data_IF_689016490174
#
_entry.id   IF_689016490174
#
_cell.length_a   1.000
_cell.length_b   1.000
_cell.length_c   1.000
_cell.angle_alpha   90.00
_cell.angle_beta   90.00
_cell.angle_gamma   90.00
#
_symmetry.space_group_name_H-M   'P 1'
#
loop_
_entity.id
_entity.type
_entity.pdbx_description
1 polymer ?
#
# COMPACT_ATOMS: atom_id res chain seq x y z
N UNK A 1 -0.61 -8.26 -27.31
CA UNK A 1 -0.82 -9.05 -25.80
C UNK A 1 -2.27 -9.12 -25.78
N UNK A 2 -2.79 -7.47 -25.44
CA UNK A 2 -4.15 -7.20 -24.66
C UNK A 2 -5.38 -7.43 -25.86
N UNK A 3 -5.11 -7.81 -27.31
CA UNK A 3 -6.22 -8.09 -28.03
C UNK A 3 -6.39 -9.90 -28.07
N UNK A 4 -5.22 -10.49 -27.79
CA UNK A 4 -5.28 -12.02 -27.32
C UNK A 4 -5.73 -12.25 -26.03
N UNK A 5 -5.35 -11.35 -24.64
CA UNK A 5 -6.58 -11.16 -23.47
C UNK A 5 -7.46 -10.95 -24.12
N UNK A 6 -8.65 -9.63 -24.48
CA UNK A 6 -9.30 -9.62 -24.80
C UNK A 6 -9.95 -10.88 -25.66
N UNK A 7 -9.90 -11.48 -26.26
CA UNK A 7 -10.13 -12.69 -26.99
C UNK A 7 -10.39 -13.93 -25.90
N UNK A 8 -9.68 -14.32 -25.03
CA UNK A 8 -9.80 -15.43 -24.24
C UNK A 8 -10.48 -15.35 -22.89
N UNK A 9 -10.51 -14.12 -22.93
CA UNK A 9 -11.27 -13.83 -21.34
C UNK A 9 -12.72 -14.37 -21.74
N UNK A 10 -13.20 -14.91 -20.41
CA UNK A 10 -14.69 -15.61 -20.82
C UNK A 10 -15.75 -14.61 -20.44
N UNK A 11 -16.84 -14.47 -21.68
CA UNK A 11 -17.70 -13.49 -21.42
C UNK A 11 -18.30 -13.57 -20.30
N UNK A 12 -18.86 -14.43 -19.79
CA UNK A 12 -19.63 -15.04 -18.19
C UNK A 12 -18.99 -14.12 -16.97
N UNK A 13 -17.44 -14.24 -17.39
CA UNK A 13 -16.46 -13.42 -15.78
C UNK A 13 -16.53 -12.01 -16.06
N UNK A 14 -16.90 -10.94 -17.49
CA UNK A 14 -17.60 -10.00 -17.47
C UNK A 14 -18.60 -9.93 -17.10
N UNK A 15 -19.40 -10.39 -16.72
CA UNK A 15 -21.04 -10.08 -16.08
C UNK A 15 -20.68 -9.69 -14.78
N UNK A 16 -19.74 -10.79 -13.86
CA UNK A 16 -19.41 -10.35 -12.68
C UNK A 16 -18.39 -9.82 -11.90
N UNK A 17 -17.72 -8.90 -12.50
CA UNK A 17 -17.16 -7.75 -12.41
C UNK A 17 -15.37 -8.74 -11.37
N UNK A 18 -15.88 -9.71 -11.21
CA UNK A 18 -14.38 -10.89 -10.74
C UNK A 18 -13.13 -10.81 -11.93
N UNK A 19 -12.21 -9.43 -11.96
CA UNK A 19 -11.40 -10.00 -12.65
C UNK A 19 -9.93 -8.81 -12.04
N UNK A 20 -9.32 -9.92 -11.65
CA UNK A 20 -7.78 -9.13 -11.64
C UNK A 20 -7.42 -8.53 -13.18
N UNK A 21 -6.68 -7.26 -12.51
CA UNK A 21 -5.98 -7.12 -14.09
C UNK A 21 -4.40 -7.37 -14.35
N UNK A 22 -4.18 -8.03 -15.46
CA UNK A 22 -3.17 -8.61 -15.72
C UNK A 22 -2.32 -7.22 -16.30
N UNK A 23 -0.75 -7.69 -16.08
CA UNK A 23 0.05 -6.64 -16.66
C UNK A 23 -0.07 -6.89 -18.04
N UNK A 24 -0.23 -5.72 -18.51
CA UNK A 24 0.07 -5.67 -20.08
C UNK A 24 1.26 -4.93 -20.92
N UNK A 25 2.15 -4.06 -20.43
CA UNK A 25 3.00 -3.56 -20.64
C UNK A 25 4.45 -3.95 -19.93
N UNK A 26 5.08 -4.75 -21.47
CA UNK A 26 6.41 -4.81 -21.58
C UNK A 26 7.62 -4.24 -20.90
N UNK A 27 7.40 -2.96 -21.18
CA UNK A 27 8.37 -1.92 -20.40
C UNK A 27 8.31 -1.92 -18.99
N UNK A 28 6.99 -1.88 -18.61
CA UNK A 28 6.83 -1.83 -16.97
C UNK A 28 7.54 -2.72 -16.56
N UNK A 29 7.17 -4.18 -17.23
CA UNK A 29 8.07 -5.14 -16.45
C UNK A 29 9.63 -5.21 -16.93
N UNK A 30 10.10 -4.54 -17.88
CA UNK A 30 11.40 -4.40 -17.93
C UNK A 30 12.17 -3.46 -17.16
N UNK A 31 11.35 -2.34 -16.67
CA UNK A 31 11.77 -1.17 -15.70
C UNK A 31 11.55 -2.05 -14.46
N UNK A 32 10.75 -2.79 -14.13
CA UNK A 32 10.68 -3.48 -12.75
C UNK A 32 11.62 -4.38 -12.47
N UNK A 33 12.13 -5.31 -13.52
CA UNK A 33 12.78 -6.28 -13.26
C UNK A 33 14.49 -5.59 -13.44
N UNK A 34 14.56 -4.31 -14.05
CA UNK A 34 16.16 -3.87 -13.96
C UNK A 34 16.19 -3.21 -12.37
N UNK A 35 14.83 -2.58 -11.92
CA UNK A 35 14.58 -2.19 -10.33
C UNK A 35 15.38 -3.10 -9.43
N UNK A 36 14.30 -4.63 -9.73
CA UNK A 36 15.11 -5.90 -8.82
C UNK A 36 16.32 -6.08 -9.67
N UNK A 37 16.97 -6.04 -9.84
CA UNK A 37 18.36 -6.16 -10.27
C UNK A 37 19.58 -6.52 -8.86
N UNK A 38 19.43 -5.80 -8.51
CA UNK A 38 20.13 -6.12 -7.29
C UNK A 38 20.02 -7.18 -6.12
N UNK A 39 18.59 -7.01 -6.00
CA UNK A 39 18.38 -8.23 -5.18
C UNK A 39 18.70 -9.54 -6.14
N UNK A 40 17.81 -9.46 -7.33
CA UNK A 40 17.49 -10.82 -8.22
C UNK A 40 18.92 -11.80 -9.03
N UNK A 41 20.18 -10.75 -9.01
CA UNK A 41 21.15 -11.16 -9.93
C UNK A 41 22.72 -11.06 -8.78
N UNK A 42 22.56 -10.87 -7.36
CA UNK A 42 23.31 -11.20 -6.58
C UNK A 42 23.58 -12.55 -6.37
N UNK A 43 22.86 -13.54 -6.14
CA UNK A 43 22.37 -15.23 -6.12
C UNK A 43 21.30 -15.41 -7.12
N UNK A 44 21.36 -15.47 -8.59
CA UNK A 44 20.43 -15.71 -9.21
C UNK A 44 20.14 -16.84 -8.94
N UNK A 45 18.35 -17.03 -9.41
CA UNK A 45 17.87 -18.22 -8.98
C UNK A 45 17.91 -18.73 -10.46
N UNK A 46 18.04 -20.22 -10.26
CA UNK A 46 18.42 -21.09 -11.91
C UNK A 46 17.27 -21.83 -12.20
N UNK A 47 15.94 -22.00 -10.58
CA UNK A 47 14.94 -22.65 -11.03
C UNK A 47 13.77 -21.17 -10.48
N UNK A 48 12.12 -21.94 -11.48
CA UNK A 48 11.27 -20.53 -11.41
C UNK A 48 9.91 -21.57 -10.95
N UNK A 49 9.31 -21.32 -9.91
CA UNK A 49 7.96 -21.82 -9.95
C UNK A 49 7.03 -20.46 -10.21
N UNK A 50 6.11 -20.70 -11.38
CA UNK A 50 5.33 -19.74 -11.56
C UNK A 50 3.76 -19.85 -11.21
N UNK A 51 3.72 -19.81 -10.17
CA UNK A 51 1.84 -20.05 -9.54
C UNK A 51 0.70 -19.21 -10.23
N UNK A 52 -0.14 -19.62 -10.64
CA UNK A 52 -1.08 -18.76 -11.69
C UNK A 52 -0.89 -17.66 -12.80
N UNK A 53 0.13 -17.88 -13.71
CA UNK A 53 1.18 -17.23 -14.57
C UNK A 53 -0.16 -16.02 -15.46
N UNK A 54 -1.34 -16.47 -15.36
CA UNK A 54 -2.42 -15.85 -16.38
C UNK A 54 -1.85 -15.35 -17.74
N UNK A 55 -1.63 -14.41 -18.11
CA UNK A 55 -1.71 -13.86 -19.36
C UNK A 55 -0.12 -14.36 -19.53
N UNK A 56 1.05 -14.79 -18.45
CA UNK A 56 2.61 -15.01 -19.13
C UNK A 56 3.12 -14.16 -19.65
N UNK A 57 3.16 -12.66 -19.17
CA UNK A 57 3.94 -11.73 -19.82
C UNK A 57 4.73 -11.52 -18.67
N UNK A 58 4.55 -11.34 -17.51
CA UNK A 58 5.80 -11.39 -16.45
C UNK A 58 6.48 -12.60 -16.74
N UNK A 59 6.07 -13.50 -16.64
CA UNK A 59 6.69 -15.05 -16.47
C UNK A 59 7.66 -15.10 -17.69
N UNK A 60 7.40 -14.59 -18.88
CA UNK A 60 8.52 -14.54 -20.10
C UNK A 60 9.44 -13.50 -19.53
N UNK A 61 9.44 -12.33 -19.40
CA UNK A 61 10.54 -10.93 -19.21
C UNK A 61 10.95 -11.67 -17.94
N UNK A 62 11.06 -12.33 -16.71
CA UNK A 62 11.89 -12.67 -15.59
C UNK A 62 12.59 -13.68 -16.51
N UNK A 63 11.96 -14.86 -17.53
CA UNK A 63 12.76 -15.65 -17.72
C UNK A 63 13.79 -15.16 -18.65
N UNK A 64 13.38 -14.17 -19.47
CA UNK A 64 14.62 -13.77 -20.40
C UNK A 64 15.98 -13.11 -19.77
N UNK A 65 15.37 -12.54 -17.98
CA UNK A 65 16.27 -11.68 -17.67
C UNK A 65 17.13 -12.51 -16.84
N UNK A 66 16.49 -14.09 -16.57
CA UNK A 66 17.40 -14.75 -15.30
C UNK A 66 17.49 -15.57 -16.69
N UNK A 67 17.15 -16.39 -17.46
CA UNK A 67 17.89 -17.53 -18.23
C UNK A 67 17.50 -18.63 -17.05
N UNK A 68 16.31 -19.01 -16.53
CA UNK A 68 16.72 -20.05 -15.42
C UNK A 68 16.66 -21.52 -16.55
N UNK A 69 17.50 -22.47 -15.92
CA UNK A 69 17.01 -23.95 -15.65
C UNK A 69 16.03 -24.22 -16.21
N UNK A 70 14.89 -24.32 -15.17
CA UNK A 70 13.82 -24.74 -15.24
C UNK A 70 12.79 -23.43 -14.99
N UNK A 71 11.39 -23.35 -15.90
CA UNK A 71 10.85 -22.39 -15.83
C UNK A 71 8.76 -23.47 -15.52
N UNK A 72 8.73 -23.70 -14.11
CA UNK A 72 7.34 -24.37 -14.07
C UNK A 72 6.49 -23.65 -13.85
N UNK A 73 5.36 -23.59 -14.61
CA UNK A 73 3.93 -22.75 -14.95
C UNK A 73 2.89 -23.65 -14.50
N UNK A 74 2.23 -23.07 -12.90
CA UNK A 74 0.98 -24.30 -12.53
C UNK A 74 -0.16 -23.09 -12.98
N UNK A 75 -1.36 -23.22 -13.56
CA UNK A 75 -2.19 -22.43 -13.84
C UNK A 75 -3.40 -23.47 -14.16
N UNK A 76 -4.70 -23.19 -13.12
CA UNK A 76 -6.19 -24.25 -13.00
C UNK A 76 -6.96 -23.56 -14.04
N UNK A 77 -6.88 -22.44 -14.73
CA UNK A 77 -7.62 -22.09 -15.47
C UNK A 77 -7.29 -22.26 -17.12
N UNK A 78 -6.47 -23.13 -17.89
CA UNK A 78 -6.14 -23.49 -18.67
C UNK A 78 -7.14 -23.15 -19.80
N UNK A 79 -8.60 -23.86 -19.40
CA UNK A 79 -9.42 -23.06 -20.72
C UNK A 79 -9.56 -21.79 -20.92
N UNK A 80 -8.61 -20.67 -20.37
CA UNK A 80 -9.23 -19.47 -20.56
C UNK A 80 -7.54 -19.58 -20.61
N UNK A 81 -6.61 -19.55 -20.28
CA UNK A 81 -5.30 -19.32 -19.98
C UNK A 81 -4.10 -20.45 -20.99
N UNK A 82 -4.86 -21.17 -21.72
CA UNK A 82 -3.70 -22.34 -22.62
C UNK A 82 -3.70 -21.68 -24.03
N UNK A 83 -4.34 -21.20 -24.49
CA UNK A 83 -4.08 -20.25 -25.54
C UNK A 83 -3.42 -19.35 -25.91
N UNK A 84 -2.34 -18.84 -24.60
CA UNK A 84 -1.80 -17.40 -24.64
C UNK A 84 -0.20 -18.24 -23.87
N UNK A 85 -0.50 -19.34 -22.78
CA UNK A 85 0.70 -19.80 -22.09
C UNK A 85 1.57 -20.65 -23.05
N UNK A 86 0.11 -21.67 -23.66
CA UNK A 86 1.33 -22.51 -24.44
C UNK A 86 2.23 -22.44 -25.96
N UNK A 87 2.16 -21.40 -26.49
CA UNK A 87 3.10 -20.48 -27.57
C UNK A 87 4.16 -19.84 -26.93
N UNK A 88 4.27 -19.54 -25.33
CA UNK A 88 5.32 -19.58 -24.69
C UNK A 88 6.40 -20.75 -24.44
N UNK A 89 5.80 -21.59 -23.37
CA UNK A 89 5.63 -23.10 -23.26
C UNK A 89 6.75 -23.66 -23.94
N UNK A 90 5.96 -23.61 -25.71
CA UNK A 90 6.79 -24.17 -26.93
C UNK A 90 7.75 -23.12 -27.57
N UNK A 91 7.96 -21.59 -27.03
CA UNK A 91 9.16 -20.75 -27.37
C UNK A 91 10.39 -21.33 -26.92
N UNK A 92 10.16 -22.05 -25.48
CA UNK A 92 11.38 -22.56 -25.15
C UNK A 92 11.58 -23.82 -24.32
N UNK A 93 12.91 -25.09 -24.30
CA UNK A 93 12.92 -25.77 -23.34
C UNK A 93 12.56 -25.95 -22.27
N UNK A 94 12.90 -24.70 -21.62
CA UNK A 94 12.68 -24.81 -19.79
C UNK A 94 11.63 -24.40 -19.31
N UNK A 95 10.78 -24.21 -20.06
CA UNK A 95 9.49 -24.07 -19.52
C UNK A 95 8.37 -25.37 -19.54
N UNK A 96 7.93 -25.81 -18.48
CA UNK A 96 6.59 -26.38 -18.46
C UNK A 96 5.40 -26.42 -17.72
N UNK A 97 4.36 -26.51 -18.66
CA UNK A 97 2.99 -26.14 -18.29
C UNK A 97 2.27 -27.13 -17.29
N UNK A 98 1.68 -27.05 -16.62
CA UNK A 98 1.11 -27.73 -15.47
C UNK A 98 -0.64 -27.17 -15.36
N UNK A 99 -1.46 -28.17 -15.61
CA UNK A 99 -2.69 -28.18 -15.09
C UNK A 99 -3.02 -28.94 -14.08
N UNK A 100 -3.24 -28.23 -12.78
CA UNK A 100 -3.50 -28.48 -11.98
C UNK A 100 -4.41 -27.12 -10.92
N UNK A 101 -4.67 -28.05 -10.14
CA UNK A 101 -4.96 -26.89 -8.82
C UNK A 101 -4.26 -26.77 -7.64
N UNK A 102 -3.35 -25.62 -7.88
CA UNK A 102 -2.53 -25.34 -6.55
C UNK A 102 -2.69 -25.71 -5.01
N UNK A 103 -4.43 -25.59 -5.13
CA UNK A 103 -4.63 -25.56 -3.71
C UNK A 103 -4.31 -27.51 -3.15
N UNK A 104 -4.27 -28.11 -4.27
CA UNK A 104 -4.94 -29.61 -4.38
C UNK A 104 -3.22 -30.03 -4.08
N UNK A 105 -2.33 -29.74 -3.40
CA UNK A 105 -0.73 -29.94 -3.36
C UNK A 105 -0.71 -30.19 -2.14
N UNK A 106 -0.73 -31.09 -1.33
CA UNK A 106 -0.65 -31.52 -0.42
C UNK A 106 1.10 -31.67 0.32
N UNK A 107 2.17 -31.89 -0.68
CA UNK A 107 3.13 -32.30 -0.27
C UNK A 107 3.71 -31.23 -1.57
N UNK A 108 4.62 -30.23 -1.07
CA UNK A 108 5.27 -29.61 -2.26
C UNK A 108 6.78 -29.65 -2.31
N UNK A 109 6.91 -30.64 -1.22
CA UNK A 109 9.00 -30.92 -1.20
C UNK A 109 8.63 -32.35 -2.05
N UNK A 110 7.37 -33.21 -2.34
CA UNK A 110 7.80 -34.61 -3.27
C UNK A 110 7.63 -33.30 -4.47
N UNK A 111 6.72 -32.26 -5.12
CA UNK A 111 6.49 -31.56 -5.74
C UNK A 111 7.69 -30.93 -6.35
N UNK A 112 8.35 -30.37 -5.67
CA UNK A 112 9.83 -29.90 -6.03
C UNK A 112 10.64 -31.09 -6.73
N UNK A 113 11.04 -32.20 -5.65
CA UNK A 113 11.61 -33.10 -6.66
C UNK A 113 11.35 -33.78 -7.63
N UNK A 114 10.19 -33.53 -7.79
CA UNK A 114 9.67 -34.01 -9.35
C UNK A 114 9.94 -32.96 -10.45
N UNK A 115 9.71 -32.00 -10.21
CA UNK A 115 9.48 -30.90 -11.48
C UNK A 115 10.84 -30.55 -11.21
N UNK A 116 12.01 -29.81 -10.00
CA UNK A 116 13.03 -29.38 -10.05
C UNK A 116 13.63 -30.41 -8.93
N UNK A 117 14.48 -31.41 -9.93
CA UNK A 117 15.23 -32.54 -9.80
C UNK A 117 16.62 -32.09 -8.76
N UNK A 118 16.46 -31.18 -9.00
CA UNK A 118 18.04 -30.46 -8.95
C UNK A 118 18.23 -29.89 -7.32
N UNK A 119 16.96 -29.20 -6.81
CA UNK A 119 16.34 -28.80 -5.52
C UNK A 119 16.53 -29.86 -4.38
N UNK A 120 16.91 -29.46 -3.37
CA UNK A 120 17.10 -30.56 -2.10
C UNK A 120 18.06 -29.61 -0.87
N UNK A 121 18.41 -30.49 0.51
CA UNK A 121 19.46 -29.86 1.02
C UNK A 121 20.44 -28.67 0.65
N UNK A 122 21.02 -29.44 -0.37
CA UNK A 122 22.40 -28.28 -1.10
C UNK A 122 22.19 -27.51 -1.47
N UNK A 123 20.78 -26.82 -1.91
CA UNK A 123 20.44 -25.64 -1.72
C UNK A 123 20.47 -24.71 -0.84
N UNK A 124 20.46 -25.39 0.35
CA UNK A 124 20.16 -24.09 1.66
C UNK A 124 20.84 -24.09 2.33
N UNK A 125 20.94 -22.47 2.35
CA UNK A 125 22.29 -21.69 3.09
C UNK A 125 21.99 -21.53 4.55
N UNK A 126 22.43 -22.46 5.48
CA UNK A 126 22.32 -22.29 6.85
C UNK A 126 23.03 -21.14 8.06
N UNK A 127 23.94 -20.95 6.95
CA UNK A 127 24.59 -19.35 7.80
C UNK A 127 23.66 -18.54 8.89
N UNK A 128 22.69 -18.34 9.08
CA UNK A 128 21.10 -17.28 9.43
C UNK A 128 20.33 -17.98 10.04
N UNK A 129 19.43 -17.36 10.94
CA UNK A 129 18.69 -17.71 11.92
C UNK A 129 17.42 -18.43 10.83
N UNK A 130 17.15 -18.52 9.75
CA UNK A 130 16.41 -18.69 8.95
C UNK A 130 17.13 -19.26 7.79
N UNK A 131 16.98 -20.48 7.43
CA UNK A 131 18.03 -20.96 6.18
C UNK A 131 17.12 -20.60 4.77
N UNK A 132 17.90 -20.22 4.45
CA UNK A 132 17.59 -19.64 3.13
C UNK A 132 17.68 -20.59 1.54
N UNK A 133 16.92 -20.99 0.26
CA UNK A 133 17.16 -21.17 -0.80
C UNK A 133 17.21 -20.31 -1.67
N UNK A 134 18.51 -19.86 -2.21
CA UNK A 134 18.40 -18.70 -3.60
C UNK A 134 18.31 -19.17 -4.88
N UNK A 135 18.10 -20.50 -5.06
CA UNK A 135 18.44 -21.11 -6.18
C UNK A 135 17.22 -20.75 -7.05
N UNK A 136 16.19 -21.47 -6.18
CA UNK A 136 14.11 -21.10 -6.36
C UNK A 136 14.01 -19.65 -6.02
N UNK A 137 13.09 -19.30 -7.26
CA UNK A 137 12.36 -18.05 -7.32
C UNK A 137 11.01 -18.10 -7.69
N UNK A 138 9.74 -18.14 -6.20
CA UNK A 138 8.35 -18.13 -6.81
C UNK A 138 8.04 -16.76 -7.31
N UNK A 139 7.15 -16.90 -8.47
CA UNK A 139 6.46 -16.12 -9.03
C UNK A 139 4.93 -15.96 -8.71
N UNK A 140 4.18 -15.49 -7.99
CA UNK A 140 3.04 -15.33 -8.13
C UNK A 140 1.84 -14.56 -8.26
N UNK A 141 0.59 -15.01 -8.78
CA UNK A 141 -0.42 -13.78 -9.61
C UNK A 141 -1.27 -14.46 -8.76
N UNK A 142 -1.83 -14.71 -7.32
CA UNK A 142 -3.14 -15.34 -6.89
C UNK A 142 -4.05 -14.39 -7.24
N UNK A 143 -5.35 -15.26 -7.99
CA UNK A 143 -6.61 -14.92 -8.18
C UNK A 143 -6.90 -14.07 -6.87
N UNK A 144 -8.08 -12.74 -7.08
CA UNK A 144 -9.21 -12.62 -6.76
C UNK A 144 -10.20 -13.47 -6.30
N UNK A 145 -10.96 -13.24 -4.94
CA UNK A 145 -12.01 -13.93 -4.65
C UNK A 145 -12.98 -13.80 -5.13
N UNK A 146 -13.82 -15.01 -5.68
CA UNK A 146 -14.83 -15.27 -6.34
C UNK A 146 -16.23 -14.98 -5.64
N UNK A 147 -16.49 -14.27 -4.45
CA UNK A 147 -17.46 -14.29 -3.68
C UNK A 147 -16.93 -13.96 -2.47
N UNK A 148 -17.65 -12.81 -1.48
CA UNK A 148 -18.19 -12.29 -0.35
C UNK A 148 -18.03 -13.31 1.00
N UNK A 149 -18.22 -14.52 0.42
CA UNK A 149 -18.28 -16.17 1.48
C UNK A 149 -17.11 -16.77 0.99
N UNK A 150 -16.07 -16.40 0.21
CA UNK A 150 -14.38 -16.80 -0.26
C UNK A 150 -13.95 -15.85 1.00
N UNK A 151 -13.42 -16.47 1.34
CA UNK A 151 -12.17 -16.03 2.78
C UNK A 151 -10.94 -16.34 2.24
N UNK A 152 -10.55 -17.00 1.00
CA UNK A 152 -9.18 -17.19 0.51
C UNK A 152 -8.70 -15.93 -0.24
N UNK A 153 -8.40 -14.94 0.47
CA UNK A 153 -7.90 -13.91 -0.19
C UNK A 153 -6.50 -13.92 -0.58
N UNK A 154 -5.98 -13.18 -1.71
CA UNK A 154 -4.43 -13.12 -1.78
C UNK A 154 -3.63 -12.78 -0.51
N UNK A 155 -3.84 -11.92 0.38
CA UNK A 155 -3.43 -11.38 1.72
C UNK A 155 -3.10 -12.54 2.39
N UNK A 156 -4.80 -13.81 2.43
CA UNK A 156 -4.35 -14.68 3.19
C UNK A 156 -3.53 -15.93 2.58
N UNK A 157 -3.11 -15.75 1.40
CA UNK A 157 -2.58 -16.97 0.79
C UNK A 157 -0.85 -16.37 1.05
N UNK A 158 -0.56 -15.42 1.08
CA UNK A 158 0.36 -14.81 1.53
C UNK A 158 1.02 -14.85 2.85
N UNK A 159 -0.14 -15.10 3.90
CA UNK A 159 0.16 -15.40 5.40
C UNK A 159 0.04 -16.74 5.24
N UNK A 160 -0.64 -17.85 4.91
CA UNK A 160 0.12 -19.26 4.43
C UNK A 160 1.76 -19.72 4.28
N UNK A 161 2.34 -18.61 3.18
CA UNK A 161 3.33 -18.50 2.42
C UNK A 161 4.13 -18.26 3.32
N UNK A 162 4.14 -17.48 4.19
CA UNK A 162 5.20 -16.53 5.10
C UNK A 162 4.76 -17.38 6.10
N UNK A 163 3.67 -18.12 6.65
CA UNK A 163 3.84 -19.25 7.84
C UNK A 163 4.66 -20.30 7.63
N UNK A 164 4.48 -20.88 5.92
CA UNK A 164 4.98 -22.00 5.62
C UNK A 164 7.10 -21.95 5.41
N UNK A 165 6.93 -20.65 5.56
CA UNK A 165 8.30 -19.84 5.50
C UNK A 165 9.17 -20.06 6.55
N UNK A 166 8.26 -19.67 7.42
CA UNK A 166 9.25 -19.67 9.23
C UNK A 166 8.72 -21.15 9.83
N UNK A 167 8.05 -22.04 9.18
CA UNK A 167 8.06 -23.35 9.58
C UNK A 167 9.12 -24.27 8.71
N UNK A 168 9.64 -23.97 7.44
CA UNK A 168 10.97 -24.13 6.81
C UNK A 168 10.03 -25.52 6.09
N UNK A 169 8.39 -25.30 5.95
CA UNK A 169 7.58 -25.76 4.72
C UNK A 169 7.11 -26.19 3.94
N UNK A 170 6.40 -27.35 3.10
CA UNK A 170 6.07 -26.74 2.12
C UNK A 170 7.29 -26.32 0.76
N UNK A 171 6.69 -25.27 -0.03
CA UNK A 171 7.89 -24.73 -1.45
C UNK A 171 9.28 -23.96 -0.39
N UNK A 172 8.91 -24.26 1.21
CA UNK A 172 10.33 -23.12 1.60
C UNK A 172 10.95 -24.90 2.59
N UNK A 173 10.73 -26.37 1.74
CA UNK A 173 11.30 -27.37 2.63
C UNK A 173 12.82 -27.24 2.44
N UNK A 174 13.57 -26.64 1.40
CA UNK A 174 15.02 -26.63 1.06
C UNK A 174 15.28 -25.22 1.28
N UNK A 175 14.71 -24.50 2.65
CA UNK A 175 15.01 -22.97 2.61
C UNK A 175 13.98 -22.15 2.44
N UNK A 176 14.37 -20.76 2.84
CA UNK A 176 13.42 -19.61 2.79
C UNK A 176 13.77 -18.97 0.85
N UNK A 177 12.51 -19.03 0.31
CA UNK A 177 12.56 -18.74 -1.16
C UNK A 177 12.28 -17.40 -1.43
N UNK A 178 12.67 -17.58 -2.62
CA UNK A 178 12.56 -15.46 -2.90
C UNK A 178 11.09 -15.37 -3.61
N UNK A 179 10.25 -14.50 -3.73
CA UNK A 179 8.72 -14.28 -4.12
C UNK A 179 8.76 -12.89 -4.97
N UNK A 180 8.35 -12.80 -6.07
CA UNK A 180 7.48 -11.87 -6.70
C UNK A 180 6.12 -12.12 -6.66
N UNK A 181 5.87 -11.36 -6.20
CA UNK A 181 4.12 -11.33 -6.46
C UNK A 181 3.45 -10.28 -6.96
N UNK A 182 2.12 -10.23 -7.55
CA UNK A 182 1.45 -9.20 -8.13
C UNK A 182 -0.06 -9.51 -7.18
N UNK A 183 -0.41 -8.50 -6.19
CA UNK A 183 -1.34 -8.49 -5.63
C UNK A 183 -2.39 -7.28 -5.79
N UNK A 184 -3.35 -7.30 -5.72
CA UNK A 184 -4.67 -6.49 -5.50
C UNK A 184 -3.75 -5.55 -4.81
N UNK A 185 -4.12 -4.16 -4.70
CA UNK A 185 -4.18 -2.90 -4.05
C UNK A 185 -4.59 -2.76 -2.37
N UNK A 186 -4.92 -3.55 -1.96
CA UNK A 186 -5.89 -3.79 -0.81
C UNK A 186 -4.83 -4.73 0.00
N UNK A 187 -4.45 -5.93 -1.07
CA UNK A 187 -4.00 -7.25 -0.56
C UNK A 187 -2.26 -6.69 -0.36
N UNK A 188 -2.11 -5.92 -1.23
CA UNK A 188 -0.80 -5.30 -1.23
C UNK A 188 -0.29 -4.45 -0.06
N UNK A 189 -1.34 -4.01 0.59
CA UNK A 189 -1.35 -3.00 1.77
C UNK A 189 -1.70 -3.52 2.84
N UNK A 190 -2.24 -4.97 3.08
CA UNK A 190 -2.73 -5.84 4.04
C UNK A 190 -1.20 -6.71 4.32
N UNK A 191 0.26 -6.87 3.40
CA UNK A 191 1.54 -7.33 3.24
C UNK A 191 2.41 -5.86 4.25
N UNK A 192 2.13 -4.93 3.35
CA UNK A 192 3.09 -4.13 3.79
C UNK A 192 2.29 -2.65 4.10
N UNK A 193 1.82 -2.57 5.15
CA UNK A 193 0.74 -1.28 5.48
C UNK A 193 1.37 -0.57 5.78
N UNK A 194 0.73 1.31 5.34
CA UNK A 194 1.66 2.40 5.28
C UNK A 194 1.09 3.00 7.40
N UNK A 195 0.07 2.28 7.43
CA UNK A 195 0.00 2.74 9.20
C UNK A 195 -0.06 1.57 10.11
N UNK A 196 -0.07 1.59 11.05
CA UNK A 196 -0.12 0.71 12.29
C UNK A 196 -1.48 0.21 12.71
N UNK A 197 -2.36 1.12 12.35
CA UNK A 197 -4.01 0.36 12.63
C UNK A 197 -4.07 -0.64 11.33
N UNK A 198 -3.35 -0.52 10.43
CA UNK A 198 -3.32 -1.91 9.04
C UNK A 198 -2.42 -2.79 9.34
N UNK A 199 -1.78 -2.78 10.41
CA UNK A 199 -0.77 -4.26 10.92
C UNK A 199 -1.33 -5.22 11.25
N UNK A 200 -1.98 -5.93 10.52
CA UNK A 200 -2.63 -7.26 10.71
C UNK A 200 -1.70 -8.68 10.84
N UNK A 201 -2.25 -9.41 10.48
CA UNK A 201 -1.40 -10.95 10.65
C UNK A 201 -0.70 -10.91 9.22
N UNK A 202 -1.26 -10.71 7.78
CA UNK A 202 -0.29 -10.94 6.87
C UNK A 202 1.47 -9.60 7.18
N UNK A 203 0.93 -8.62 7.63
CA UNK A 203 1.83 -7.92 7.62
C UNK A 203 3.12 -8.07 8.91
N UNK A 204 2.42 -8.36 9.86
CA UNK A 204 3.56 -9.32 11.19
C UNK A 204 3.93 -10.33 10.59
N UNK A 205 3.29 -11.34 9.83
CA UNK A 205 4.24 -12.54 9.24
C UNK A 205 5.44 -12.76 8.23
N UNK A 206 4.93 -11.35 7.23
CA UNK A 206 6.27 -10.72 6.82
C UNK A 206 7.12 -10.02 7.29
N UNK A 207 6.92 -9.03 8.37
CA UNK A 207 7.93 -8.57 9.11
C UNK A 207 8.58 -9.31 9.75
N UNK A 208 8.22 -10.36 10.08
CA UNK A 208 9.13 -11.39 11.20
C UNK A 208 9.98 -12.47 10.32
N UNK A 209 9.70 -12.49 8.62
CA UNK A 209 9.99 -13.79 7.98
C UNK A 209 10.96 -13.33 6.48
N UNK A 210 10.88 -11.91 6.23
CA UNK A 210 11.01 -11.44 5.23
C UNK A 210 12.04 -10.34 5.55
N UNK A 211 13.31 -10.78 4.86
CA UNK A 211 14.47 -10.06 5.20
C UNK A 211 14.73 -8.80 4.26
N UNK A 212 13.82 -8.47 3.10
CA UNK A 212 13.87 -7.89 2.15
C UNK A 212 11.39 -7.90 1.89
N UNK A 213 11.17 -6.74 1.98
CA UNK A 213 9.82 -6.78 1.33
C UNK A 213 9.50 -5.10 1.53
N UNK A 214 9.11 -5.00 0.29
CA UNK A 214 8.86 -3.65 -0.65
C UNK A 214 8.00 -3.88 -2.00
N UNK A 215 7.28 -2.70 -1.91
CA UNK A 215 5.99 -2.68 -3.67
C UNK A 215 7.46 -2.56 -4.52
N UNK A 216 7.42 -2.99 -5.33
CA UNK A 216 8.24 -2.58 -6.32
C UNK A 216 7.59 -1.67 -7.89
N UNK A 217 6.01 -2.10 -7.60
CA UNK A 217 5.17 -0.87 -8.77
C UNK A 217 4.28 -0.91 -7.98
N UNK A 218 3.46 0.27 -8.07
CA UNK A 218 1.90 0.36 -7.91
C UNK A 218 1.36 1.22 -8.89
N UNK A 219 -0.13 0.90 -8.94
CA UNK A 219 -0.93 1.56 -9.49
C UNK A 219 -1.28 2.96 -8.40
N UNK A 220 -2.25 4.20 -9.32
CA UNK A 220 -2.67 5.16 -8.47
C UNK A 220 -3.42 4.58 -7.39
N UNK A 221 -3.11 4.59 -5.46
CA UNK A 221 -3.68 4.11 -4.76
C UNK A 221 -4.15 5.03 -3.94
N UNK A 222 -5.51 4.59 -3.36
CA UNK A 222 -6.16 5.52 -2.24
C UNK A 222 -5.63 6.02 -1.48
N UNK A 223 -5.29 7.51 -0.91
CA UNK A 223 -5.05 8.47 -0.66
C UNK A 223 -5.35 8.48 1.11
N UNK A 224 -6.20 8.10 1.45
CA UNK A 224 -6.89 7.96 3.30
C UNK A 224 -5.74 8.08 3.74
N UNK A 225 -4.91 6.87 3.81
CA UNK A 225 -4.34 6.19 4.91
C UNK A 225 -2.97 7.94 4.74
N UNK A 226 -2.89 8.63 4.17
CA UNK A 226 -1.88 9.78 4.45
C UNK A 226 -2.76 11.12 5.65
N UNK A 227 -4.20 10.86 5.78
CA UNK A 227 -4.26 11.63 6.87
C UNK A 227 -4.29 10.71 8.39
N UNK A 228 -4.09 9.47 8.12
CA UNK A 228 -4.25 8.59 8.99
C UNK A 228 -2.77 8.98 9.81
N UNK A 229 -1.85 8.64 9.18
CA UNK A 229 0.07 8.89 9.23
C UNK A 229 -0.19 10.28 9.81
N UNK A 230 -0.59 11.30 9.07
CA UNK A 230 -0.04 12.91 8.80
C UNK A 230 0.57 13.18 8.15
N UNK A 231 0.67 14.20 7.31
CA UNK A 231 1.25 14.89 6.28
C UNK A 231 2.54 14.89 6.73
N UNK A 232 3.07 15.74 7.40
CA UNK A 232 4.69 16.07 7.81
C UNK A 232 5.61 14.63 8.03
N UNK A 233 5.17 13.67 8.57
CA UNK A 233 5.71 12.66 8.74
C UNK A 233 5.55 11.53 7.25
N UNK A 234 5.04 11.73 6.31
CA UNK A 234 4.28 11.39 4.88
C UNK A 234 5.61 11.77 4.19
N UNK A 235 5.71 13.53 4.61
CA UNK A 235 6.59 13.78 3.48
C UNK A 235 7.69 13.44 3.95
N UNK A 236 8.68 13.89 5.32
CA UNK A 236 9.77 13.31 5.59
C UNK A 236 10.08 12.13 5.25
N UNK A 237 9.65 10.67 5.51
CA UNK A 237 9.43 9.60 4.72
C UNK A 237 9.68 9.62 3.48
N UNK A 238 9.05 10.18 2.54
CA UNK A 238 9.34 10.29 1.45
C UNK A 238 11.02 10.87 0.72
N UNK A 239 10.87 12.13 1.46
CA UNK A 239 12.10 12.54 1.43
C UNK A 239 13.38 11.97 2.06
N UNK A 240 13.08 10.89 2.86
CA UNK A 240 14.67 9.92 3.41
C UNK A 240 14.91 8.92 2.28
N UNK A 241 13.71 8.33 1.57
CA UNK A 241 13.85 7.12 0.49
C UNK A 241 14.13 8.23 -0.80
N UNK A 242 13.62 9.24 -0.75
CA UNK A 242 14.65 9.97 -2.08
C UNK A 242 15.91 10.16 -1.66
N UNK A 243 16.44 10.11 -0.68
CA UNK A 243 18.08 10.60 -0.07
C UNK A 243 18.29 9.09 -0.37
N UNK A 244 17.55 7.80 -0.11
CA UNK A 244 18.59 6.10 -0.20
C UNK A 244 18.60 6.25 -1.32
N UNK A 245 17.46 6.79 -2.21
CA UNK A 245 17.43 6.20 -4.23
C UNK A 245 19.03 6.82 -4.39
N UNK A 246 18.64 8.29 -4.25
CA UNK A 246 20.15 8.79 -4.19
C UNK A 246 21.78 8.29 -4.30
N UNK A 247 21.59 7.63 -2.40
CA UNK A 247 23.18 6.97 -1.94
C UNK A 247 22.93 5.74 -2.88
N UNK A 248 21.79 5.26 -3.42
CA UNK A 248 21.96 3.79 -4.17
C UNK A 248 22.60 3.71 -5.38
N UNK A 249 21.77 4.53 -5.79
CA UNK A 249 22.38 5.05 -7.50
C UNK A 249 20.90 4.60 -8.22
N UNK A 250 19.99 5.05 -7.34
CA UNK A 250 18.53 4.15 -7.90
C UNK A 250 17.99 5.17 -9.21
N UNK A 251 17.61 4.48 -10.17
CA UNK A 251 17.00 5.35 -11.55
C UNK A 251 15.99 4.97 -11.25
N UNK A 252 15.02 6.35 -11.66
CA UNK A 252 13.55 6.14 -11.68
C UNK A 252 13.20 6.37 -13.03
N UNK A 253 12.78 5.53 -14.00
CA UNK A 253 12.57 5.79 -15.51
C UNK A 253 11.74 6.62 -15.42
N UNK A 254 11.88 7.91 -16.86
CA UNK A 254 10.86 9.00 -17.04
C UNK A 254 9.74 8.35 -17.40
N UNK A 255 8.75 9.06 -16.50
CA UNK A 255 7.57 8.90 -16.40
C UNK A 255 6.84 7.86 -15.84
N UNK A 256 7.64 7.24 -14.78
CA UNK A 256 7.82 5.98 -13.42
C UNK A 256 7.39 6.80 -12.39
N UNK A 257 7.11 8.18 -12.02
CA UNK A 257 7.44 9.22 -10.85
C UNK A 257 6.12 9.23 -10.23
N UNK A 258 6.34 9.32 -9.28
CA UNK A 258 4.33 9.02 -8.76
C UNK A 258 3.79 9.89 -8.69
N UNK A 259 2.97 10.36 -8.77
CA UNK A 259 1.92 11.67 -8.67
C UNK A 259 2.35 12.36 -7.49
N UNK A 260 2.95 13.55 -7.61
CA UNK A 260 2.95 14.35 -6.11
C UNK A 260 1.60 14.47 -5.09
N UNK A 261 1.40 14.44 -3.77
CA UNK A 261 0.38 14.12 -3.01
C UNK A 261 -0.65 15.52 -3.48
N UNK A 262 -1.60 15.58 -3.59
CA UNK A 262 -2.12 16.89 -3.88
C UNK A 262 -2.86 17.23 -2.42
N UNK A 263 -2.23 18.69 -2.20
CA UNK A 263 -2.28 19.24 -1.17
C UNK A 263 -3.31 19.80 -1.36
N UNK A 264 -4.46 20.25 0.02
CA UNK A 264 -5.60 20.77 0.64
C UNK A 264 -5.21 22.21 -0.20
N UNK A 265 -6.45 22.81 -0.44
CA UNK A 265 -6.24 24.03 -0.47
C UNK A 265 -6.49 25.00 0.41
N UNK A 266 -5.64 26.19 0.76
CA UNK A 266 -5.79 27.90 1.74
C UNK A 266 -6.72 27.90 1.35
N UNK A 267 -8.06 28.58 3.01
CA UNK A 267 -8.98 29.47 2.47
C UNK A 267 -8.81 30.89 1.98
N UNK A 268 -9.72 31.45 0.90
CA UNK A 268 -9.38 32.82 1.02
C UNK A 268 -9.96 33.67 1.62
N UNK A 269 -10.56 33.54 2.38
CA UNK A 269 -11.06 33.81 4.17
C UNK A 269 -10.66 33.29 5.19
N UNK A 270 -9.55 33.74 5.81
CA UNK A 270 -9.02 33.21 7.53
C UNK A 270 -10.53 33.27 8.17
N UNK A 271 -11.76 33.59 8.14
CA UNK A 271 -12.65 33.60 9.40
C UNK A 271 -12.21 34.46 10.67
N UNK A 272 -13.18 33.84 11.79
CA UNK A 272 -13.13 34.69 13.12
C UNK A 272 -12.21 34.11 14.04
N UNK A 273 -11.64 33.16 13.77
CA UNK A 273 -10.78 32.06 14.58
C UNK A 273 -9.80 31.52 13.39
N UNK A 274 -8.23 32.48 13.22
CA UNK A 274 -7.49 32.24 12.55
C UNK A 274 -6.41 31.04 13.07
N UNK A 275 -5.97 30.37 12.34
CA UNK A 275 -4.59 29.78 12.59
C UNK A 275 -4.15 29.43 11.40
N UNK A 276 -2.65 29.57 11.83
CA UNK A 276 -1.82 28.74 10.65
C UNK A 276 -2.49 27.74 9.87
N UNK A 277 -2.08 27.80 8.32
CA UNK A 277 -2.37 26.91 7.28
C UNK A 277 -1.25 25.94 7.69
N UNK A 278 -2.42 24.32 7.73
CA UNK A 278 -1.68 22.90 7.81
C UNK A 278 -1.46 22.36 6.52
N UNK A 279 -0.59 21.79 5.79
CA UNK A 279 -0.45 20.93 4.79
C UNK A 279 -1.44 19.92 5.40
N UNK A 280 -1.89 19.30 4.37
CA UNK A 280 -2.78 17.98 4.38
C UNK A 280 -3.57 17.41 3.35
N UNK A 281 -3.87 16.36 2.96
CA UNK A 281 -4.54 15.87 1.99
C UNK A 281 -5.38 16.83 1.04
N UNK A 282 -5.68 16.69 0.34
CA UNK A 282 -6.48 16.77 -0.85
C UNK A 282 -7.90 16.08 -0.91
N UNK A 283 -9.10 16.25 -1.10
CA UNK A 283 -9.89 15.44 -1.35
C UNK A 283 -11.20 15.90 -2.09
N UNK A 284 -12.05 14.87 -2.68
CA UNK A 284 -13.14 15.34 -2.89
C UNK A 284 -13.91 16.30 -2.05
N UNK A 285 -14.02 16.39 -0.81
CA UNK A 285 -14.84 17.27 0.09
C UNK A 285 -13.71 18.66 -0.43
N UNK A 286 -12.89 19.20 -0.25
CA UNK A 286 -11.79 19.99 -0.28
C UNK A 286 -12.10 20.53 -2.07
N UNK A 287 -12.44 20.24 -3.36
CA UNK A 287 -12.66 20.23 -4.47
C UNK A 287 -14.40 21.26 -4.60
N UNK A 288 -15.00 20.31 -3.69
CA UNK A 288 -16.38 20.62 -3.68
C UNK A 288 -16.69 22.53 -3.07
N UNK A 289 -15.58 22.02 -1.84
CA UNK A 289 -15.81 23.24 -1.10
C UNK A 289 -15.44 24.96 -2.03
N UNK A 290 -14.17 24.57 -2.70
CA UNK A 290 -13.51 25.37 -3.43
C UNK A 290 -14.41 25.46 -5.52
N UNK A 291 -15.03 24.74 -5.50
CA UNK A 291 -15.99 24.70 -6.32
C UNK A 291 -17.38 26.39 -6.19
N UNK A 292 -17.35 25.72 -4.94
CA UNK A 292 -18.52 26.92 -4.51
C UNK A 292 -18.12 28.18 -3.88
N UNK A 293 -16.79 27.87 -3.43
CA UNK A 293 -15.97 29.26 -3.10
C UNK A 293 -15.72 29.97 -4.52
N UNK A 294 -15.40 29.65 -5.63
CA UNK A 294 -15.03 29.94 -6.68
C UNK A 294 -16.60 31.07 -7.35
N UNK A 295 -17.69 30.26 -7.45
CA UNK A 295 -19.17 30.22 -8.04
C UNK A 295 -19.33 31.59 -7.21
N UNK A 296 -19.10 31.95 -5.94
CA UNK A 296 -19.57 32.72 -5.12
C UNK A 296 -18.81 34.33 -5.27
N UNK A 297 -17.78 34.11 -5.96
CA UNK A 297 -16.65 35.25 -5.87
C UNK A 297 -17.51 36.48 -6.27
N UNK A 298 -17.26 38.07 -5.93
CA UNK A 298 -18.25 38.92 -6.28
C UNK A 298 -17.14 39.33 -8.03
N UNK A 299 -16.41 39.07 -7.74
CA UNK A 299 -15.83 39.58 -9.36
C UNK A 299 -16.76 38.81 -10.42
N UNK A 300 -17.25 37.80 -10.21
CA UNK A 300 -17.94 37.21 -11.34
C UNK A 300 -19.67 37.81 -11.37
N UNK A 301 -20.06 38.40 -10.21
CA UNK A 301 -21.79 38.66 -9.94
C UNK A 301 -21.58 40.25 -10.85
N UNK A 302 -22.31 40.52 -11.48
CA UNK A 302 -22.92 41.69 -11.75
C UNK A 302 -23.46 42.72 -10.73
N UNK A 303 -23.19 43.51 -10.66
CA UNK A 303 -23.17 44.62 -9.31
C UNK A 303 -24.81 44.83 -9.79
N UNK A 304 -26.09 44.35 -8.66
CA UNK A 304 -27.07 45.04 -8.97
C UNK A 304 -27.42 46.42 -7.93
N UNK A 305 -27.46 47.22 -8.10
CA UNK A 305 -27.73 48.46 -7.25
C UNK A 305 -28.74 48.65 -6.74
N UNK A 306 -29.13 48.13 -5.72
CA UNK A 306 -30.95 48.53 -4.57
C UNK A 306 -30.47 48.92 -3.34
N UNK A 307 -30.73 50.03 -2.86
CA UNK A 307 -30.55 50.86 -1.61
C UNK A 307 -31.17 50.17 -0.46
N UNK A 308 -31.12 49.23 -0.31
CA UNK A 308 -32.08 48.46 1.12
C UNK A 308 -30.57 47.53 1.83
N UNK A 309 -29.86 47.42 3.30
CA UNK A 309 -29.22 46.70 3.39
C UNK A 309 -29.24 45.57 2.93
N UNK A 310 -28.08 45.16 2.38
CA UNK A 310 -28.14 44.10 1.41
C UNK A 310 -28.01 42.21 1.94
N UNK A 311 -29.44 42.04 1.89
CA UNK A 311 -29.32 40.61 2.62
C UNK A 311 -28.09 39.93 1.58
N UNK A 312 -27.42 39.32 2.64
CA UNK A 312 -26.40 38.57 1.67
C UNK A 312 -27.11 37.57 0.83
N UNK A 313 -26.87 37.53 -0.41
CA UNK A 313 -27.18 37.15 -1.47
C UNK A 313 -27.11 35.50 -1.51
N UNK A 314 -27.85 34.31 -1.43
CA UNK A 314 -27.99 32.93 -1.39
C UNK A 314 -26.21 32.13 -1.52
N UNK A 315 -25.67 32.74 -2.68
CA UNK A 315 -24.18 33.16 -3.07
C UNK A 315 -23.35 32.54 -1.86
N UNK A 316 -23.87 34.22 -1.84
CA UNK A 316 -22.41 35.00 -0.69
C UNK A 316 -22.57 33.92 0.57
N UNK A 317 -24.15 33.32 1.25
CA UNK A 317 -23.80 32.55 2.32
C UNK A 317 -23.65 31.24 1.80
N UNK A 318 -23.36 30.89 0.81
CA UNK A 318 -22.93 29.53 0.38
C UNK A 318 -21.44 29.37 0.15
N UNK A 319 -21.18 30.35 -0.20
CA UNK A 319 -19.29 30.89 -0.08
C UNK A 319 -18.88 30.57 1.73
N UNK A 320 -19.09 31.74 2.14
CA UNK A 320 -19.30 31.79 3.57
C UNK A 320 -19.04 30.68 4.31
N UNK A 321 -20.36 29.68 3.99
CA UNK A 321 -20.48 28.31 4.69
C UNK A 321 -19.49 27.61 4.24
N UNK A 322 -18.62 27.70 2.89
CA UNK A 322 -17.91 26.56 2.28
C UNK A 322 -16.50 27.14 2.88
N UNK A 323 -15.96 28.38 3.14
CA UNK A 323 -15.13 29.31 3.75
C UNK A 323 -14.57 28.54 5.35
N UNK A 324 -16.33 28.80 6.08
CA UNK A 324 -16.17 28.14 7.73
C UNK A 324 -15.66 26.61 7.44
N UNK A 325 -16.02 26.06 6.47
CA UNK A 325 -15.91 24.74 6.80
C UNK A 325 -14.60 24.03 6.44
N UNK A 326 -13.42 25.15 5.34
CA UNK A 326 -12.54 24.69 5.03
C UNK A 326 -11.37 25.35 6.18
N UNK A 327 -11.67 25.98 6.46
CA UNK A 327 -10.89 26.89 8.08
C UNK A 327 -11.45 25.96 8.94
N UNK A 328 -12.19 25.52 9.54
CA UNK A 328 -12.27 24.09 10.79
C UNK A 328 -11.92 22.82 10.18
N UNK A 329 -11.97 22.50 9.11
CA UNK A 329 -10.75 21.45 8.46
C UNK A 329 -9.36 22.02 8.84
N UNK A 330 -8.50 23.10 8.41
CA UNK A 330 -7.43 23.41 9.01
C UNK A 330 -7.05 23.34 10.58
N UNK A 331 -8.35 24.15 10.44
CA UNK A 331 -7.83 24.10 12.24
C UNK A 331 -7.66 22.71 12.80
N UNK A 332 -8.97 21.49 12.73
CA UNK A 332 -8.75 20.08 13.27
C UNK A 332 -7.09 19.77 12.80
N UNK A 333 -6.47 19.99 11.59
CA UNK A 333 -4.86 19.32 11.47
C UNK A 333 -4.02 19.94 11.74
N UNK A 334 -4.26 21.44 12.08
CA UNK A 334 -3.27 22.52 13.36
C UNK A 334 -3.29 21.75 14.58
N UNK A 335 -4.40 21.74 15.06
CA UNK A 335 -4.68 21.35 16.71
C UNK A 335 -4.21 20.11 16.84
N UNK A 336 -4.34 18.79 16.06
CA UNK A 336 -4.06 17.52 16.17
C UNK A 336 -2.42 17.49 15.85
N UNK A 337 -1.94 18.21 15.06
CA UNK A 337 -0.04 18.65 14.71
C UNK A 337 -0.05 18.55 16.11
N UNK A 338 -0.40 19.78 16.49
CA UNK A 338 0.30 20.17 17.61
C UNK A 338 0.62 19.45 18.98
N UNK A 339 -0.76 18.50 19.27
CA UNK A 339 -0.97 17.70 20.17
C UNK A 339 0.12 16.42 19.84
N UNK A 340 0.01 15.97 18.48
CA UNK A 340 1.15 15.05 18.12
C UNK A 340 2.94 15.24 18.66
N UNK A 341 3.19 16.65 18.39
CA UNK A 341 4.32 17.28 18.14
C UNK A 341 4.50 17.51 19.75
N UNK A 342 3.57 17.74 21.06
CA UNK A 342 3.89 17.86 22.36
C UNK A 342 4.08 16.05 22.74
N UNK A 343 3.58 15.34 22.17
CA UNK A 343 3.33 13.98 22.59
C UNK A 343 4.43 13.39 22.72
N UNK A 344 5.23 13.55 20.90
CA UNK A 344 7.05 13.32 20.81
C UNK A 344 7.97 14.13 21.85
N UNK A 345 7.21 15.16 22.04
CA UNK A 345 8.30 15.60 23.18
C UNK A 345 8.16 15.32 24.54
N UNK A 346 7.14 14.57 25.14
CA UNK A 346 6.83 13.57 26.26
C UNK A 346 7.56 12.32 26.23
N UNK A 347 7.34 11.59 24.87
CA UNK A 347 8.06 10.40 24.49
C UNK A 347 9.86 10.55 24.86
N UNK A 348 10.31 11.93 24.51
CA UNK A 348 11.54 11.74 24.05
C UNK A 348 11.77 12.37 25.99
N UNK A 349 11.20 12.71 26.85
CA UNK A 349 11.44 12.73 28.03
C UNK A 349 11.40 11.52 28.82
N UNK A 350 10.56 10.85 28.65
CA UNK A 350 10.01 9.25 29.22
C UNK A 350 11.25 8.66 28.54
N UNK A 351 12.13 8.70 27.43
CA UNK A 351 13.23 7.72 27.30
C UNK A 351 14.45 8.38 27.98
N UNK A 352 14.75 10.04 28.26
CA UNK A 352 15.56 10.08 28.67
C UNK A 352 15.64 9.90 30.37
N UNK A 353 14.02 10.02 30.86
CA UNK A 353 14.13 9.15 32.52
C UNK A 353 14.15 7.87 32.15
N UNK A 354 13.72 7.15 31.81
CA UNK A 354 14.32 5.57 31.38
C UNK A 354 15.53 5.19 31.47
N UNK A 355 16.57 6.24 30.34
CA UNK A 355 17.98 5.68 30.59
C UNK A 355 18.44 6.20 31.93
N UNK A 356 18.14 7.57 32.44
CA UNK A 356 18.55 7.92 33.66
C UNK A 356 17.99 7.05 34.52
N UNK A 357 17.16 6.77 34.61
CA UNK A 357 16.77 5.27 35.86
C UNK A 357 17.50 4.16 35.42
N UNK A 358 18.26 4.04 34.35
CA UNK A 358 18.55 2.73 34.24
C UNK A 358 20.29 2.89 34.98
N UNK A 359 20.79 4.14 35.31
CA UNK A 359 22.17 4.21 35.74
C UNK A 359 22.37 4.14 37.39
N UNK A 360 23.26 3.10 37.49
CA UNK A 360 23.17 2.79 38.90
C UNK A 360 23.44 3.55 39.88
N UNK A 361 23.42 5.08 39.69
CA UNK A 361 24.03 5.94 40.56
C UNK A 361 22.76 6.69 40.91
N UNK A 362 21.79 6.54 39.70
CA UNK A 362 20.54 7.32 39.82
C UNK A 362 19.91 7.05 41.39
N UNK A 363 19.10 7.65 41.87
CA UNK A 363 17.95 8.22 43.22
C UNK A 363 16.96 8.33 42.52
N UNK A 364 16.18 8.30 43.69
CA UNK A 364 14.70 8.87 42.83
C UNK A 364 14.80 10.42 43.38
N UNK A 365 15.58 11.16 44.23
CA UNK A 365 15.35 12.34 44.56
C UNK A 365 16.07 13.40 43.13
N UNK A 366 17.47 12.39 42.23
CA UNK A 366 17.85 13.12 41.31
C UNK A 366 16.95 12.90 40.14
N UNK A 367 15.96 12.24 39.88
CA UNK A 367 14.70 11.48 38.73
C UNK A 367 13.29 12.37 39.09
N UNK A 368 13.58 12.82 40.11
CA UNK A 368 12.12 13.77 40.27
C UNK A 368 11.94 14.89 39.80
N UNK A 369 13.11 15.58 39.18
CA UNK A 369 12.88 16.69 38.30
C UNK A 369 12.44 16.77 36.94
N UNK A 370 12.71 15.52 36.34
CA UNK A 370 12.53 15.11 34.89
C UNK A 370 10.56 14.27 35.34
N UNK A 371 10.38 13.85 36.57
CA UNK A 371 8.94 13.42 36.63
C UNK A 371 7.97 14.44 36.63
N UNK A 372 8.31 15.72 37.21
CA UNK A 372 7.82 16.46 37.53
C UNK A 372 7.38 17.03 35.96
N UNK A 373 8.33 17.55 35.33
CA UNK A 373 8.34 17.89 34.04
C UNK A 373 7.36 17.32 33.09
N UNK A 374 7.30 15.87 33.25
CA UNK A 374 6.87 15.01 32.27
C UNK A 374 5.28 15.39 32.79
N UNK A 375 5.37 15.57 33.87
CA UNK A 375 3.76 15.17 34.73
C UNK A 375 3.12 16.59 34.32
N UNK A 376 3.93 17.62 34.23
CA UNK A 376 3.40 19.19 33.89
C UNK A 376 2.90 19.40 32.83
N UNK A 377 3.71 18.53 31.52
CA UNK A 377 3.99 18.18 29.76
C UNK A 377 2.10 17.35 29.81
N UNK A 378 2.41 16.32 30.09
CA UNK A 378 1.23 15.52 30.18
C UNK A 378 -0.23 16.30 30.77
N UNK A 379 0.22 16.99 31.78
CA UNK A 379 -1.14 17.88 32.21
C UNK A 379 -1.62 18.95 31.17
N UNK A 380 -0.72 19.75 30.71
CA UNK A 380 -0.59 20.70 29.65
C UNK A 380 -1.36 19.98 28.43
N UNK A 381 -0.85 18.92 27.78
CA UNK A 381 -1.74 18.07 27.01
C UNK A 381 -3.07 17.98 26.73
N UNK A 382 -3.47 17.41 28.29
CA UNK A 382 -4.89 17.07 28.62
C UNK A 382 -6.02 18.17 28.64
N UNK A 383 -4.89 19.43 29.13
CA UNK A 383 -5.74 20.61 28.77
C UNK A 383 -6.21 21.39 27.87
N UNK A 384 -5.07 21.26 27.20
CA UNK A 384 -5.48 21.21 25.34
C UNK A 384 -6.83 20.14 24.92
N UNK A 385 -6.23 18.91 25.63
CA UNK A 385 -7.35 18.37 24.46
C UNK A 385 -8.75 18.12 24.94
N UNK A 386 -9.31 19.02 26.27
CA UNK A 386 -10.37 18.93 26.45
C UNK A 386 -10.92 20.28 25.92
N UNK A 387 -10.11 21.26 25.64
CA UNK A 387 -10.50 22.71 24.81
C UNK A 387 -10.77 22.13 23.14
N UNK A 388 -10.57 20.78 23.17
CA UNK A 388 -10.75 20.74 21.42
C UNK A 388 -12.12 19.99 21.44
N UNK A 389 -12.67 20.37 20.14
CA UNK A 389 -14.35 18.76 19.80
C UNK A 389 -13.24 17.70 19.25
N UNK A 390 -14.46 16.67 19.84
CA UNK A 390 -13.98 15.22 19.71
C UNK A 390 -13.73 14.82 18.18
N UNK A 391 -14.19 16.09 17.15
CA UNK A 391 -13.55 15.62 15.49
C UNK A 391 -12.43 15.20 15.65
N UNK A 392 -11.78 16.88 16.13
CA UNK A 392 -10.34 17.18 16.39
C UNK A 392 -9.44 15.45 17.20
N UNK A 393 -10.17 15.38 17.97
CA UNK A 393 -8.92 14.52 19.23
C UNK A 393 -9.17 13.11 18.83
N UNK A 394 -10.29 12.55 17.82
CA UNK A 394 -10.32 10.89 18.04
C UNK A 394 -9.34 10.42 16.64
N UNK A 395 -8.77 11.85 16.19
CA UNK A 395 -7.45 10.69 15.50
C UNK A 395 -5.93 10.51 15.42
N UNK A 396 -6.43 11.68 16.77
CA UNK A 396 -5.13 11.90 17.75
C UNK A 396 -4.15 10.58 18.24
N UNK A 397 -4.99 9.89 18.42
CA UNK A 397 -3.91 8.65 19.11
C UNK A 397 -3.54 7.86 17.81
N UNK A 398 -3.88 7.34 16.81
CA UNK A 398 -3.98 6.60 15.22
C UNK A 398 -2.27 7.69 14.38
N UNK A 399 -2.18 8.75 15.22
CA UNK A 399 -1.25 9.76 14.43
C UNK A 399 -0.01 9.66 15.28
N UNK A 400 -0.26 9.40 16.39
CA UNK A 400 0.91 9.22 17.41
C UNK A 400 1.54 8.04 17.40
N UNK A 401 0.92 7.02 17.63
CA UNK A 401 1.09 5.87 17.30
C UNK A 401 1.94 5.79 16.09
N UNK A 402 1.37 5.95 14.86
CA UNK A 402 2.16 5.89 13.16
C UNK A 402 3.62 6.68 13.75
N UNK A 403 3.45 7.77 14.43
CA UNK A 403 4.86 8.34 14.56
C UNK A 403 5.79 7.94 15.40
N UNK A 404 5.41 7.19 16.20
CA UNK A 404 6.35 6.23 17.54
C UNK A 404 6.57 5.41 16.85
N UNK A 405 6.08 4.24 15.70
CA UNK A 405 6.55 3.20 14.84
C UNK A 405 7.36 3.68 13.80
N UNK A 406 7.33 5.15 13.75
CA UNK A 406 8.18 5.37 12.14
C UNK A 406 9.40 5.91 12.47
N UNK A 407 9.40 6.72 13.80
CA UNK A 407 10.65 7.41 14.50
C UNK A 407 11.01 6.95 15.59
N UNK A 408 10.91 5.30 16.50
CA UNK A 408 11.26 5.58 17.88
C UNK A 408 12.57 5.19 18.08
N UNK A 409 13.28 4.94 16.82
CA UNK A 409 14.80 5.27 17.31
C UNK A 409 15.21 6.84 16.47
N UNK A 410 14.57 7.51 16.27
CA UNK A 410 14.80 8.46 15.72
C UNK A 410 15.46 8.78 14.21
N UNK A 411 14.91 7.60 13.36
CA UNK A 411 15.26 7.24 11.98
C UNK A 411 14.22 6.49 10.91
N UNK A 412 13.65 6.86 10.34
CA UNK A 412 13.33 5.87 9.13
C UNK A 412 14.23 4.40 8.88
N UNK A 413 14.92 4.47 9.23
CA UNK A 413 15.58 3.36 8.74
C UNK A 413 15.61 1.62 9.56
N UNK A 414 15.09 2.49 11.07
CA UNK A 414 15.04 1.29 11.92
C UNK A 414 13.50 1.07 11.90
N UNK A 415 12.32 2.43 11.42
CA UNK A 415 10.87 1.84 11.47
C UNK A 415 10.31 0.61 11.95
N UNK A 416 9.15 0.73 12.07
CA UNK A 416 8.52 -0.78 12.45
C UNK A 416 8.46 -1.10 10.95
N UNK A 417 7.71 -0.30 10.36
CA UNK A 417 6.55 -0.55 9.03
C UNK A 417 8.02 -0.55 8.23
N UNK A 418 7.50 -2.04 7.59
CA UNK A 418 8.77 -1.82 6.33
C UNK A 418 8.05 -1.15 5.25
N UNK A 419 7.15 -0.37 5.26
CA UNK A 419 6.30 0.59 4.13
C UNK A 419 7.44 1.65 4.71
N UNK A 420 8.19 2.37 5.58
CA UNK A 420 8.84 3.81 5.60
C UNK A 420 10.36 3.45 5.77
N UNK A 421 10.83 2.06 5.76
CA UNK A 421 11.80 1.65 5.64
C UNK A 421 11.96 1.01 3.88
N UNK A 422 11.46 1.21 3.11
CA UNK A 422 11.49 0.88 1.66
C UNK A 422 13.01 1.37 0.85
N UNK A 423 13.41 1.00 0.00
CA UNK A 423 15.10 1.25 -0.32
C UNK A 423 14.51 2.41 -1.26
N UNK A 424 13.29 2.64 -1.86
CA UNK A 424 12.61 3.43 -3.35
C UNK A 424 11.32 3.40 -3.48
N UNK A 425 10.54 4.77 -4.03
CA UNK A 425 9.38 4.61 -4.27
C UNK A 425 9.02 3.65 -4.88
N UNK A 426 7.91 2.79 -5.48
CA UNK A 426 7.14 1.90 -6.54
C UNK A 426 7.14 2.43 -7.53
N UNK A 427 7.42 1.89 -8.81
CA UNK A 427 7.47 2.75 -9.98
C UNK A 427 5.61 2.61 -9.86
N UNK A 428 5.44 4.04 -11.20
CA UNK A 428 3.78 3.88 -11.41
C UNK A 428 3.66 3.59 -12.68
N UNK A 429 2.21 2.69 -12.09
CA UNK A 429 1.68 2.02 -13.08
C UNK A 429 0.42 2.69 -13.73
N UNK A 430 0.96 3.14 -14.92
CA UNK A 430 -0.06 3.84 -15.90
C UNK A 430 -1.69 2.48 -15.94
N UNK A 431 -2.43 3.56 -15.89
CA UNK A 431 -3.83 2.34 -16.00
C UNK A 431 -4.11 1.91 -17.54
N UNK A 432 -3.52 2.31 -18.38
CA UNK A 432 -3.15 1.29 -19.64
C UNK A 432 -2.70 0.37 -19.80
N UNK A 433 -1.37 0.00 -19.07
CA UNK A 433 -0.64 -0.69 -18.51
C UNK A 433 -1.30 -2.22 -17.91
N UNK A 434 -2.11 -2.32 -17.81
CA UNK A 434 -3.01 -3.27 -17.22
C UNK A 434 -4.17 -3.26 -17.78
N UNK A 435 -4.92 -4.74 -17.87
CA UNK A 435 -5.74 -5.03 -18.50
C UNK A 435 -6.70 -6.62 -17.57
N UNK A 436 -8.26 -6.31 -17.72
CA UNK A 436 -8.92 -4.78 -18.16
C UNK A 436 -8.64 -3.87 -17.19
N UNK A 437 -8.73 -2.40 -17.84
CA UNK A 437 -8.42 -1.59 -17.13
C UNK A 437 -9.32 -1.44 -15.92
N UNK A 438 -8.67 -0.93 -14.66
CA UNK A 438 -9.20 -0.28 -13.36
C UNK A 438 -11.13 0.01 -13.31
N UNK A 439 -10.72 1.33 -14.24
CA UNK A 439 -11.92 2.05 -13.92
C UNK A 439 -13.19 1.70 -14.88
N UNK A 440 -12.98 0.29 -15.27
CA UNK A 440 -13.97 0.28 -16.08
C UNK A 440 -14.51 -0.98 -15.05
N UNK A 441 -14.05 -1.33 -14.43
CA UNK A 441 -14.42 -2.19 -13.09
C UNK A 441 -15.11 -1.76 -11.73
N UNK A 442 -15.07 -0.14 -11.80
CA UNK A 442 -15.73 0.63 -10.96
C UNK A 442 -17.37 0.99 -11.19
N UNK A 443 -17.15 1.30 -13.09
CA UNK A 443 -18.21 1.51 -13.69
C UNK A 443 -18.95 0.86 -13.70
N UNK A 444 -18.99 -0.95 -14.26
CA UNK A 444 -19.45 -2.02 -14.08
C UNK A 444 -20.01 -2.28 -12.86
N UNK A 445 -19.48 -2.36 -11.68
CA UNK A 445 -19.89 -2.53 -10.35
C UNK A 445 -20.96 -1.37 -9.88
N UNK A 446 -20.67 -0.12 -10.15
CA UNK A 446 -22.21 0.45 -9.82
C UNK A 446 -23.38 0.39 -10.88
N UNK A 447 -23.31 -0.18 -12.43
CA UNK A 447 -24.10 -0.41 -12.87
C UNK A 447 -25.40 -1.81 -12.54
N UNK A 448 -24.07 -2.49 -11.99
CA UNK A 448 -25.19 -4.30 -11.46
C UNK A 448 -25.50 -2.93 -10.72
N UNK A 449 -24.82 -2.49 -9.46
CA UNK A 449 -25.61 -2.28 -8.03
C UNK A 449 -27.08 -1.01 -7.93
N UNK A 450 -26.96 -0.81 -9.72
CA UNK A 450 -28.18 -0.07 -10.03
C UNK A 450 -29.27 -0.59 -10.19
N UNK A 451 -28.73 -1.85 -11.32
CA UNK A 451 -29.94 -3.03 -11.82
C UNK A 451 -30.48 -3.68 -10.78
N UNK A 452 -29.62 -4.42 -9.62
CA UNK A 452 -30.56 -5.03 -8.42
C UNK A 452 -31.43 -4.23 -7.79
N UNK A 453 -31.45 -2.64 -7.96
CA UNK A 453 -32.23 -1.82 -7.55
C UNK A 453 -34.15 -1.81 -7.99
N UNK A 454 -34.11 -2.31 -9.32
CA UNK A 454 -35.06 -1.96 -10.39
C UNK A 454 -35.88 -3.67 -10.52
N UNK A 455 -35.38 -4.49 -9.97
CA UNK A 455 -36.17 -5.76 -10.27
C UNK A 455 -37.40 -6.13 -8.85
N UNK A 456 -38.19 -4.87 -8.89
CA UNK A 456 -38.90 -5.56 -7.42
C UNK A 456 -40.19 -4.84 -7.68
N UNK A 457 -41.13 -5.22 -8.92
CA UNK A 457 -42.35 -5.02 -8.75
C UNK A 457 -43.23 -6.37 -8.41
N UNK A 458 -44.22 -6.58 -7.73
CA UNK A 458 -45.37 -6.78 -7.44
C UNK A 458 -45.41 -8.21 -7.20
N UNK A 459 -46.15 -8.77 -6.30
CA UNK A 459 -47.31 -9.74 -5.77
C UNK A 459 -47.37 -10.07 -4.10
N UNK A 460 -48.19 -10.24 -3.40
CA UNK A 460 -49.73 -10.11 -4.08
C UNK A 460 -50.64 -10.40 -2.33
N UNK A 461 -51.48 -9.45 -2.21
CA UNK A 461 -52.68 -9.68 -0.83
C UNK A 461 -51.94 -10.28 0.27
#
# INVERSE_FOLDING_TARGET
MTQTLYKNFPANAKKKGIFKSEIASEKLCDDALQRLSPYLLRKPPVDILDLWPGGGLLSSKVNDFLRPRRHVMIEPELDTFQPILQPLVDSRPCYKLLSMDIHSVRDWQSFLLEHFPDQGMSNCDTSGALAKNHTLLVLANPPPTRSKKDHYTPARWWSVFMETCMRQSGLHAFGSVRLLATLPVSDAQAVIPRTVADRKRPALLTENVALHAFEVAAPKAPLAWVNSKGWDLVAANAARVAQRETEQNIVIPPGRELPPLPMAPESPEPGQMPVPYTPRLNTDLHDRLMAVIRAGDPAESKPIKTAAKPKKSAAAQKRMRACIQLNQDNRHAYYRQQIVDKEAEIDEMVKTLSRAAAEPTSTLASLQPLVDQITAAEAAVEEQRLEQHFETIKQVPVLIDDRRASLHSGSFDDALLLWDRRPFEPLFIHPEEQYPPRDQRHRESRAAARHVRHEDPQGGL
#
